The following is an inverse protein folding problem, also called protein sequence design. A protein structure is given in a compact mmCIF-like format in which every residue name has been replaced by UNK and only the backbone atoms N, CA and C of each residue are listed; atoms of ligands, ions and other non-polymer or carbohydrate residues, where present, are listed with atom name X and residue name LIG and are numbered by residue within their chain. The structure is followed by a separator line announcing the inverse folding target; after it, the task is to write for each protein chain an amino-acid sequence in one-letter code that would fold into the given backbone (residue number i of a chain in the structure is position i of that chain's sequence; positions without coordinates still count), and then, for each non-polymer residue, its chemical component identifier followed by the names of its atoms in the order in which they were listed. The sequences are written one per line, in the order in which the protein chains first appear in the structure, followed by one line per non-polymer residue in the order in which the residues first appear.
data_IF_265340517092
#
_entry.id   IF_265340517092
#
_cell.length_a   1.000
_cell.length_b   1.000
_cell.length_c   1.000
_cell.angle_alpha   90.00
_cell.angle_beta   90.00
_cell.angle_gamma   90.00
#
_symmetry.space_group_name_H-M   'P 1'
#
loop_
_entity.id
_entity.type
_entity.pdbx_description
1 polymer ?
#
# COMPACT_ATOMS: atom_id res chain seq x y z
N UNK A 1 8.57 6.55 -5.75
CA UNK A 1 8.47 4.82 -5.23
C UNK A 1 8.75 4.77 -4.30
N UNK A 2 8.26 3.19 -3.60
CA UNK A 2 8.43 3.28 -1.79
C UNK A 2 9.18 2.33 -1.88
N UNK A 3 8.85 1.06 -2.50
CA UNK A 3 10.06 -0.15 -2.84
C UNK A 3 10.78 0.36 -3.31
N UNK A 4 12.27 0.33 -3.02
CA UNK A 4 13.58 0.35 -3.52
C UNK A 4 14.01 -1.06 -3.86
N UNK A 5 14.89 -1.22 -5.21
CA UNK A 5 15.35 -2.78 -5.36
C UNK A 5 16.18 -3.13 -4.33
N UNK A 6 17.05 -2.20 -3.23
CA UNK A 6 17.83 -2.36 -2.05
C UNK A 6 16.82 -2.63 -0.58
N UNK A 7 15.27 -2.27 -0.95
CA UNK A 7 13.91 -2.19 0.47
C UNK A 7 13.15 -2.41 -0.01
N UNK A 8 12.68 -3.50 -0.26
CA UNK A 8 11.36 -4.28 -0.56
C UNK A 8 10.51 -4.16 0.44
N UNK A 9 9.28 -3.46 0.40
CA UNK A 9 8.58 -3.39 1.77
C UNK A 9 7.16 -4.19 1.11
N UNK A 10 6.68 -5.12 1.55
CA UNK A 10 5.86 -6.06 1.70
C UNK A 10 4.50 -5.85 3.04
N UNK A 11 3.43 -5.13 2.62
CA UNK A 11 2.44 -5.33 3.29
C UNK A 11 1.51 -6.45 3.52
N UNK A 12 0.99 -6.72 4.74
CA UNK A 12 -0.45 -7.56 4.83
C UNK A 12 -1.66 -6.57 4.85
N UNK A 13 -2.59 -7.25 5.12
CA UNK A 13 -4.23 -6.66 5.37
C UNK A 13 -4.25 -5.52 6.07
N UNK A 14 -3.79 -6.02 7.00
CA UNK A 14 -4.09 -5.26 8.40
C UNK A 14 -3.38 -4.06 8.54
N UNK A 15 -2.01 -4.10 7.98
CA UNK A 15 -1.16 -2.67 7.90
C UNK A 15 -1.69 -1.99 6.54
N UNK A 16 -2.44 -2.54 5.60
CA UNK A 16 -2.71 -1.92 4.73
C UNK A 16 -3.79 -0.81 4.97
N UNK A 17 -4.87 -1.72 5.98
CA UNK A 17 -6.26 -0.80 6.63
C UNK A 17 -5.59 0.45 7.60
N UNK A 18 -4.38 -0.15 7.94
CA UNK A 18 -4.00 1.25 8.77
C UNK A 18 -3.79 2.70 7.98
N UNK A 19 -2.98 1.95 6.81
CA UNK A 19 -2.38 2.98 5.68
C UNK A 19 -3.76 3.33 5.46
N UNK A 20 -4.60 3.00 4.92
CA UNK A 20 -5.78 3.76 3.99
C UNK A 20 -6.66 4.55 5.20
N UNK A 21 -6.49 4.66 6.14
CA UNK A 21 -6.63 5.53 6.82
C UNK A 21 -6.10 6.59 7.66
N UNK A 22 -5.20 6.68 7.28
CA UNK A 22 -4.27 7.42 7.49
C UNK A 22 -3.08 7.85 8.46
N UNK A 23 -2.98 6.05 8.88
CA UNK A 23 -1.97 5.88 10.49
C UNK A 23 -0.88 5.22 9.53
N UNK A 24 0.13 5.46 10.26
CA UNK A 24 1.80 4.84 9.68
C UNK A 24 1.68 3.09 10.07
N UNK A 25 2.44 2.38 8.97
CA UNK A 25 2.63 1.25 9.38
C UNK A 25 3.77 0.64 8.80
N UNK A 26 4.53 -0.32 9.40
CA UNK A 26 6.02 -0.27 8.43
C UNK A 26 6.51 0.13 7.93
N UNK A 27 7.08 1.49 8.19
CA UNK A 27 8.04 2.32 7.38
C UNK A 27 6.84 3.29 6.23
N UNK A 28 5.97 2.40 5.93
CA UNK A 28 5.05 2.86 5.10
C UNK A 28 3.86 4.53 5.57
N UNK A 29 4.05 5.62 5.09
CA UNK A 29 2.79 6.98 5.94
C UNK A 29 1.57 6.56 5.40
N UNK A 30 0.81 6.77 6.05
CA UNK A 30 -0.58 6.90 5.85
C UNK A 30 -1.29 7.75 4.64
N UNK A 31 -2.48 7.45 3.74
CA UNK A 31 -2.73 8.01 3.26
C UNK A 31 -3.60 9.38 3.40
N UNK A 32 -3.24 10.51 3.57
CA UNK A 32 -4.33 11.54 4.84
C UNK A 32 -4.59 12.66 3.80
N UNK A 33 -4.13 12.93 2.01
CA UNK A 33 -4.99 13.63 1.49
C UNK A 33 -5.71 12.93 0.92
N UNK A 34 -7.46 13.59 -0.13
CA UNK A 34 -7.86 13.28 -1.25
C UNK A 34 -6.99 13.30 -2.52
N UNK A 35 -7.02 12.43 -3.28
CA UNK A 35 -6.44 12.38 -4.03
C UNK A 35 -5.47 11.44 -4.10
N UNK A 36 -4.28 10.60 -2.72
CA UNK A 36 -3.62 10.29 -2.51
C UNK A 36 -3.89 8.43 -2.54
N UNK A 37 -3.41 8.13 -3.92
CA UNK A 37 -3.04 6.81 -4.05
C UNK A 37 -1.86 5.85 -3.78
N UNK A 38 -2.10 4.56 -3.46
CA UNK A 38 -0.98 3.90 -3.09
C UNK A 38 -1.21 2.40 -4.11
N UNK A 39 0.10 2.13 -4.81
CA UNK A 39 -0.26 1.02 -5.86
C UNK A 39 0.72 -0.18 -5.47
N UNK A 40 0.16 -1.46 -5.63
CA UNK A 40 0.46 -2.81 -4.94
C UNK A 40 0.96 -3.35 -6.15
N UNK A 41 2.07 -4.23 -6.10
CA UNK A 41 2.16 -5.35 -6.77
C UNK A 41 1.31 -6.99 -6.13
N UNK A 42 0.60 -7.69 -6.15
CA UNK A 42 -0.35 -8.64 -5.79
C UNK A 42 0.03 -9.85 -6.63
N UNK A 43 -0.53 -10.73 -6.16
CA UNK A 43 -0.37 -12.29 -7.07
C UNK A 43 -1.07 -12.24 -8.35
N UNK A 44 -2.11 -11.12 -8.07
CA UNK A 44 -3.72 -11.13 -9.08
C UNK A 44 -3.22 -9.79 -10.11
N UNK A 45 -2.00 -9.48 -9.81
CA UNK A 45 -1.30 -8.10 -10.90
C UNK A 45 -1.83 -6.66 -9.80
N UNK A 46 -1.64 -6.02 -10.63
CA UNK A 46 -1.28 -3.93 -9.89
C UNK A 46 -2.85 -3.53 -9.43
N UNK A 47 -2.92 -3.52 -8.27
CA UNK A 47 -4.21 -2.89 -7.43
C UNK A 47 -3.99 -1.46 -6.85
N UNK A 48 -4.75 -1.11 -6.24
CA UNK A 48 -4.84 0.30 -5.53
C UNK A 48 -5.30 -0.35 -3.60
N UNK A 49 -4.17 0.44 -2.90
CA UNK A 49 -4.44 -0.30 -1.58
C UNK A 49 -5.77 -0.16 -0.70
N UNK A 50 -6.87 0.60 -1.09
CA UNK A 50 -8.22 0.39 -0.76
C UNK A 50 -8.69 -0.85 -1.37
N UNK A 51 -8.59 -1.13 -3.02
CA UNK A 51 -8.60 -2.09 -3.22
C UNK A 51 -8.85 -3.70 -2.71
N UNK A 52 -6.85 -3.72 -2.37
CA UNK A 52 -6.52 -4.80 -1.64
C UNK A 52 -7.17 -4.75 -0.45
N UNK A 53 -7.09 -3.78 0.10
CA UNK A 53 -8.33 -4.28 1.91
C UNK A 53 -9.72 -4.68 1.61
N UNK A 54 -10.46 -4.20 0.44
CA UNK A 54 -11.53 -5.11 -0.08
C UNK A 54 -11.49 -6.54 -0.61
N UNK A 55 -10.33 -6.80 -1.36
CA UNK A 55 -10.14 -8.11 -1.50
C UNK A 55 -9.44 -9.18 -0.28
N UNK A 56 -8.98 -8.40 0.74
CA UNK A 56 -8.27 -8.95 1.59
C UNK A 56 -6.80 -9.76 0.86
N UNK A 57 -6.49 -8.95 0.31
CA UNK A 57 -4.63 -9.54 -0.22
C UNK A 57 -3.80 -8.24 0.20
N UNK A 58 -2.65 -8.71 0.44
CA UNK A 58 -1.62 -8.09 0.32
C UNK A 58 -0.42 -8.05 -0.38
N UNK A 59 0.75 -7.04 -0.71
CA UNK A 59 1.07 -7.41 -1.79
C UNK A 59 3.15 -6.43 -1.66
N UNK A 60 3.73 -6.01 -2.62
CA UNK A 60 4.88 -5.35 -2.82
C UNK A 60 4.17 -4.11 -3.34
N UNK A 61 4.46 -2.78 -2.10
CA UNK A 61 3.98 -1.72 -2.19
C UNK A 61 5.13 -1.43 -3.67
N UNK A 62 4.72 -0.44 -4.72
CA UNK A 62 5.50 0.03 -5.66
C UNK A 62 5.21 1.49 -5.89
N UNK A 63 4.48 2.19 -5.47
CA UNK A 63 4.08 3.96 -5.52
C UNK A 63 3.53 4.22 -4.44
N UNK A 64 3.61 5.56 -4.23
CA UNK A 64 2.71 6.58 -4.00
C UNK A 64 2.13 7.53 -5.02
N UNK A 65 1.26 7.95 -5.48
CA UNK A 65 0.41 8.84 -6.49
C UNK A 65 -0.27 10.25 -5.68
N UNK A 66 0.19 11.47 -6.21
CA UNK A 66 -0.68 12.34 -5.20
C UNK A 66 -0.94 13.42 -6.33
#
# INVERSE_FOLDING_TARGET
MVSKPKRRITLDVESLRRIVRGDEAYHVAGLRSPGESLYLSTDKGIMEARECVEKKMGGLVLCRVL
#
